data_IF_729172589238
#
_entry.id   IF_729172589238
#
_cell.length_a   1.000
_cell.length_b   1.000
_cell.length_c   1.000
_cell.angle_alpha   90.00
_cell.angle_beta   90.00
_cell.angle_gamma   90.00
#
_symmetry.space_group_name_H-M   'P 1'
#
loop_
_entity.id
_entity.type
_entity.pdbx_description
1 polymer ?
#
# COMPACT_ATOMS: atom_id res chain seq x y z
N UNK A 1 19.93 -11.93 -17.95
CA UNK A 1 19.47 -10.76 -18.85
C UNK A 1 19.39 -9.36 -17.98
N UNK A 2 20.18 -8.17 -18.38
CA UNK A 2 20.68 -7.54 -17.36
C UNK A 2 19.78 -6.36 -17.40
N UNK A 3 18.57 -6.07 -17.10
CA UNK A 3 17.29 -5.39 -17.12
C UNK A 3 17.52 -3.72 -17.49
N UNK A 4 18.80 -3.61 -16.49
CA UNK A 4 18.73 -2.07 -16.94
C UNK A 4 20.32 -2.15 -17.83
N UNK A 5 20.96 -2.67 -18.40
CA UNK A 5 21.85 -2.61 -19.55
C UNK A 5 21.77 -1.75 -20.47
N UNK A 6 20.46 -1.85 -21.00
CA UNK A 6 20.08 -1.09 -21.88
C UNK A 6 20.28 0.44 -22.21
N UNK A 7 20.73 1.28 -20.53
CA UNK A 7 20.30 2.57 -20.59
C UNK A 7 19.37 2.97 -20.22
N UNK A 8 17.85 2.51 -19.71
CA UNK A 8 16.67 2.99 -19.29
C UNK A 8 16.86 2.87 -18.37
N UNK A 9 16.24 4.44 -17.62
CA UNK A 9 16.47 5.75 -16.77
C UNK A 9 15.35 4.52 -15.36
N UNK A 10 14.30 3.81 -15.83
CA UNK A 10 13.66 2.76 -15.15
C UNK A 10 12.96 1.83 -15.62
N UNK A 11 12.69 1.07 -14.75
CA UNK A 11 12.53 -0.52 -14.95
C UNK A 11 11.52 -0.96 -16.12
N UNK A 12 10.28 -0.12 -16.31
CA UNK A 12 9.49 -0.13 -18.02
C UNK A 12 9.78 0.27 -18.58
N UNK A 13 11.24 0.83 -18.96
CA UNK A 13 11.88 1.73 -19.88
C UNK A 13 11.17 3.10 -20.36
N UNK A 14 9.99 3.83 -19.86
CA UNK A 14 9.47 4.75 -19.64
C UNK A 14 10.56 6.46 -19.34
N UNK A 15 10.39 6.98 -19.45
CA UNK A 15 10.63 8.89 -18.81
C UNK A 15 10.56 9.03 -17.51
N UNK A 16 9.14 8.10 -17.66
CA UNK A 16 8.54 8.61 -16.25
C UNK A 16 8.43 7.18 -15.06
N UNK A 17 9.05 7.23 -13.75
CA UNK A 17 9.09 6.01 -12.62
C UNK A 17 8.08 5.49 -12.92
N UNK A 18 7.55 4.30 -12.41
CA UNK A 18 6.37 3.34 -12.05
C UNK A 18 6.10 3.04 -10.66
N UNK A 19 4.83 2.41 -10.53
CA UNK A 19 5.04 2.09 -9.27
C UNK A 19 5.88 0.67 -9.15
N UNK A 20 6.77 0.01 -10.26
CA UNK A 20 7.25 -1.28 -10.14
C UNK A 20 8.73 -0.32 -9.89
N UNK A 21 8.99 0.79 -10.19
CA UNK A 21 10.67 1.20 -9.71
C UNK A 21 10.36 1.18 -8.02
N UNK A 22 9.09 1.83 -7.28
CA UNK A 22 9.25 2.01 -6.08
C UNK A 22 9.00 0.55 -5.04
N UNK A 23 8.46 -0.43 -5.76
CA UNK A 23 8.23 -1.57 -5.60
C UNK A 23 9.48 -2.55 -5.56
N UNK A 24 10.63 -1.99 -6.53
CA UNK A 24 11.66 -3.02 -6.03
C UNK A 24 12.43 -2.16 -5.28
N UNK A 25 12.47 -0.88 -5.34
CA UNK A 25 13.72 0.00 -4.66
C UNK A 25 13.10 -0.27 -3.34
N UNK A 26 11.98 -0.59 -2.44
CA UNK A 26 11.70 -0.94 -1.46
C UNK A 26 12.65 -2.17 -0.38
N UNK A 27 12.32 -3.02 -1.48
CA UNK A 27 13.25 -4.34 -0.75
C UNK A 27 14.43 -4.22 -0.82
N UNK A 28 15.61 -3.25 -2.11
CA UNK A 28 16.27 -3.08 -1.99
C UNK A 28 17.38 -2.00 -0.72
N UNK A 29 16.32 -1.09 -0.47
CA UNK A 29 16.56 0.02 0.29
C UNK A 29 16.44 -1.26 1.22
N UNK A 30 15.80 -1.70 2.45
CA UNK A 30 15.59 -2.66 3.22
C UNK A 30 17.02 -3.23 3.83
N UNK A 31 17.59 -3.60 2.44
CA UNK A 31 19.41 -4.35 2.39
C UNK A 31 20.07 -3.49 2.52
N UNK A 32 19.98 -2.54 1.66
CA UNK A 32 21.18 -1.62 2.22
C UNK A 32 21.44 -1.20 3.67
N UNK A 33 19.91 -0.18 3.72
CA UNK A 33 20.40 1.08 5.22
C UNK A 33 20.27 -0.03 6.46
N UNK A 34 19.09 -0.91 6.23
CA UNK A 34 19.20 -1.99 7.69
C UNK A 34 19.98 -3.07 8.09
N UNK A 35 20.46 -3.68 6.74
CA UNK A 35 21.30 -5.10 6.96
C UNK A 35 22.75 -4.17 7.38
N UNK A 36 23.47 -3.14 6.57
CA UNK A 36 24.72 -2.54 7.06
C UNK A 36 25.92 -2.90 6.04
N UNK A 37 26.96 -2.66 7.27
CA UNK A 37 28.26 -2.75 5.52
C UNK A 37 28.75 -4.28 5.37
N UNK A 38 28.39 -4.93 6.10
CA UNK A 38 28.43 -6.40 4.85
C UNK A 38 27.60 -6.16 3.50
N UNK A 39 26.49 -6.05 3.73
CA UNK A 39 25.55 -5.53 2.10
C UNK A 39 26.41 -4.55 1.38
N UNK A 40 26.95 -3.33 1.50
CA UNK A 40 27.70 -2.86 0.49
C UNK A 40 29.23 -3.56 0.00
N UNK A 41 29.84 -4.37 0.53
CA UNK A 41 30.58 -4.90 0.37
C UNK A 41 30.28 -6.28 -0.85
N UNK A 42 29.16 -6.58 -0.42
CA UNK A 42 28.30 -7.75 -1.38
C UNK A 42 28.08 -6.64 -2.66
N UNK A 43 27.12 -5.66 -2.57
CA UNK A 43 27.13 -4.50 -3.87
C UNK A 43 27.87 -4.03 -4.57
N UNK A 44 28.95 -3.97 -3.92
CA UNK A 44 30.30 -3.92 -4.34
C UNK A 44 30.91 -4.77 -5.50
N UNK A 45 30.56 -5.99 -4.98
CA UNK A 45 31.56 -7.06 -5.70
C UNK A 45 30.51 -7.75 -6.50
N UNK A 46 29.30 -6.88 -6.79
CA UNK A 46 28.09 -7.99 -7.58
C UNK A 46 27.97 -6.77 -9.15
N UNK A 47 29.33 -5.72 -8.93
CA UNK A 47 29.92 -4.77 -9.94
C UNK A 47 28.40 -4.20 -10.86
N UNK A 48 27.64 -4.25 -10.01
CA UNK A 48 26.37 -3.53 -10.75
C UNK A 48 25.99 -1.89 -10.86
N UNK A 49 26.99 -1.18 -11.34
CA UNK A 49 26.80 0.12 -11.61
C UNK A 49 25.13 1.11 -11.90
N UNK A 50 24.69 0.55 -12.91
CA UNK A 50 23.57 1.00 -13.26
C UNK A 50 22.28 0.76 -12.84
N UNK A 51 22.39 -0.47 -11.78
CA UNK A 51 21.72 -0.77 -10.54
C UNK A 51 21.90 0.73 -9.57
N UNK A 52 23.13 0.52 -9.20
CA UNK A 52 23.33 1.57 -8.10
C UNK A 52 22.63 3.11 -8.37
N UNK A 53 22.93 3.58 -9.62
CA UNK A 53 22.28 4.44 -10.56
C UNK A 53 20.91 4.71 -10.45
N UNK A 54 20.37 3.82 -10.83
CA UNK A 54 18.99 4.11 -10.56
C UNK A 54 18.29 4.08 -9.20
N UNK A 55 18.99 3.59 -8.32
CA UNK A 55 18.70 3.56 -6.90
C UNK A 55 18.88 4.16 -6.33
N UNK A 56 19.79 5.14 -6.67
CA UNK A 56 19.92 6.90 -6.68
C UNK A 56 19.15 7.49 -6.86
N UNK A 57 18.34 7.07 -8.59
CA UNK A 57 17.62 7.88 -8.74
C UNK A 57 16.38 7.70 -7.99
N UNK A 58 15.65 6.90 -8.23
CA UNK A 58 15.01 6.71 -7.10
C UNK A 58 14.46 7.09 -5.72
N UNK A 59 15.76 6.95 -5.35
CA UNK A 59 15.68 7.42 -3.54
C UNK A 59 15.66 9.13 -4.03
N UNK A 60 16.17 10.06 -4.85
CA UNK A 60 15.77 11.38 -5.02
C UNK A 60 14.61 11.74 -5.10
N UNK A 61 13.62 10.81 -4.91
CA UNK A 61 12.27 11.07 -5.41
C UNK A 61 11.67 11.88 -3.38
N UNK A 62 12.31 11.41 -2.83
CA UNK A 62 12.51 11.90 -1.39
C UNK A 62 10.71 11.55 -0.64
N UNK A 63 10.65 12.13 0.35
CA UNK A 63 9.23 11.91 1.08
C UNK A 63 8.53 13.12 1.34
N UNK A 64 8.34 13.92 0.02
CA UNK A 64 7.29 15.18 -0.14
C UNK A 64 8.12 16.29 1.05
N UNK A 65 6.10 16.86 1.62
CA UNK A 65 6.30 17.80 3.09
C UNK A 65 5.49 16.53 3.82
N UNK A 66 6.01 16.72 5.16
CA UNK A 66 5.46 16.25 6.30
C UNK A 66 5.31 17.03 7.20
N UNK A 67 3.84 16.83 7.54
CA UNK A 67 3.62 17.74 8.83
C UNK A 67 3.47 16.51 10.22
N UNK A 68 3.98 16.99 11.18
CA UNK A 68 3.92 15.75 12.20
C UNK A 68 2.21 15.80 13.09
N UNK A 69 1.47 15.02 13.39
CA UNK A 69 0.25 14.78 13.95
C UNK A 69 0.62 13.91 14.89
N UNK A 70 -0.44 14.13 16.14
CA UNK A 70 -0.29 12.64 17.07
C UNK A 70 -0.98 11.47 16.71
N UNK A 71 -0.81 10.57 17.39
CA UNK A 71 -2.15 9.27 17.46
C UNK A 71 -3.22 9.98 17.69
N UNK A 72 -3.22 10.73 18.75
CA UNK A 72 -4.85 11.51 19.38
C UNK A 72 -5.60 12.46 18.06
N UNK A 73 -4.33 13.38 17.87
CA UNK A 73 -4.75 14.41 16.52
C UNK A 73 -5.61 13.65 15.80
N UNK A 74 -4.83 12.33 14.97
CA UNK A 74 -5.86 11.68 14.32
C UNK A 74 -7.07 10.88 14.45
N UNK A 75 -7.12 10.38 15.65
CA UNK A 75 -8.24 10.09 15.85
C UNK A 75 -9.54 11.16 16.54
N UNK A 76 -9.52 12.39 16.66
CA UNK A 76 -9.80 13.30 17.15
C UNK A 76 -10.26 13.97 15.73
N UNK A 77 -9.65 13.90 14.84
CA UNK A 77 -10.34 13.99 13.13
C UNK A 77 -11.02 13.04 12.38
N UNK A 78 -11.05 11.46 12.69
CA UNK A 78 -11.56 10.98 12.29
C UNK A 78 -13.11 11.19 12.82
N UNK A 79 -12.97 11.07 14.56
CA UNK A 79 -14.13 11.15 14.99
C UNK A 79 -15.25 12.52 15.10
N UNK A 80 -14.37 13.50 14.30
CA UNK A 80 -15.06 15.10 13.85
C UNK A 80 -15.48 15.17 12.27
N UNK A 81 -15.09 13.93 11.02
CA UNK A 81 -15.32 13.85 10.12
C UNK A 81 -16.41 12.85 9.68
N UNK A 82 -17.00 12.57 8.77
CA UNK A 82 -17.79 11.66 8.22
C UNK A 82 -16.95 11.59 6.61
N UNK A 83 -17.23 9.89 6.59
CA UNK A 83 -16.53 9.13 5.52
C UNK A 83 -16.77 9.71 4.27
N UNK A 84 -16.33 9.85 3.14
CA UNK A 84 -17.10 10.19 1.83
C UNK A 84 -17.52 9.01 1.33
N UNK A 85 -18.99 8.86 0.64
CA UNK A 85 -19.27 7.66 0.51
C UNK A 85 -18.66 7.16 -1.02
N UNK A 86 -18.36 5.94 -1.22
CA UNK A 86 -17.08 5.27 -2.28
C UNK A 86 -18.52 5.34 -3.41
N UNK A 87 -19.00 6.30 -3.78
CA UNK A 87 -19.77 6.55 -5.11
C UNK A 87 -18.88 6.20 -6.42
N UNK A 88 -17.73 6.17 -6.07
CA UNK A 88 -16.52 5.93 -7.72
C UNK A 88 -16.68 4.49 -7.58
N UNK A 89 -16.76 3.53 -6.78
CA UNK A 89 -17.19 1.90 -6.66
C UNK A 89 -18.24 1.83 -7.35
N UNK A 90 -18.32 1.57 -8.68
CA UNK A 90 -19.44 0.72 -9.63
C UNK A 90 -19.39 -0.72 -9.01
N UNK A 91 -20.70 -1.08 -7.99
CA UNK A 91 -20.53 -2.13 -8.13
C UNK A 91 -20.97 -3.47 -8.42
N UNK A 92 -19.93 -3.62 -9.39
CA UNK A 92 -19.97 -4.65 -10.34
C UNK A 92 -19.03 -5.57 -9.75
N UNK A 93 -19.16 -6.01 -8.96
CA UNK A 93 -18.41 -7.03 -8.08
C UNK A 93 -19.69 -8.06 -8.46
N UNK A 94 -19.55 -9.43 -9.26
CA UNK A 94 -20.55 -10.78 -9.09
C UNK A 94 -20.43 -11.24 -7.50
N UNK A 95 -20.89 -10.64 -6.31
CA UNK A 95 -20.02 -11.05 -4.75
C UNK A 95 -21.80 -11.49 -4.71
N UNK A 96 -22.12 -12.14 -3.93
CA UNK A 96 -23.39 -12.33 -3.29
C UNK A 96 -23.63 -11.22 -1.60
N UNK A 97 -22.71 -10.43 -1.56
CA UNK A 97 -22.83 -9.87 -0.47
C UNK A 97 -24.05 -8.31 -0.80
N UNK A 98 -24.93 -7.85 0.30
CA UNK A 98 -25.30 -6.54 -0.13
C UNK A 98 -24.74 -5.56 0.55
N UNK A 99 -24.70 -4.46 0.45
CA UNK A 99 -24.83 -3.01 1.26
C UNK A 99 -25.24 -3.19 2.15
N UNK A 100 -24.87 -2.94 3.39
CA UNK A 100 -25.30 -3.01 4.89
C UNK A 100 -24.96 -4.39 6.00
N UNK A 101 -24.73 -5.79 4.95
CA UNK A 101 -24.10 -6.63 5.33
C UNK A 101 -23.01 -6.53 6.16
N UNK A 102 -22.91 -7.38 7.55
CA UNK A 102 -21.74 -7.21 8.16
C UNK A 102 -20.44 -8.34 7.49
N UNK A 103 -19.34 -7.99 7.41
CA UNK A 103 -18.31 -8.53 6.94
C UNK A 103 -17.24 -8.95 7.67
N UNK A 104 -15.95 -9.30 7.29
CA UNK A 104 -15.18 -9.79 7.93
C UNK A 104 -13.83 -9.47 7.02
N UNK A 105 -13.09 -9.16 6.75
CA UNK A 105 -11.83 -9.17 6.01
C UNK A 105 -10.73 -9.52 6.71
N UNK A 106 -9.62 -10.01 6.41
CA UNK A 106 -8.60 -11.13 7.06
C UNK A 106 -7.44 -10.87 6.26
N UNK A 107 -6.22 -10.26 6.19
CA UNK A 107 -4.73 -10.75 5.09
C UNK A 107 -5.09 -12.50 5.42
N UNK A 108 -4.50 -12.84 4.15
CA UNK A 108 -4.12 -13.84 3.61
C UNK A 108 -2.69 -14.42 3.65
N UNK A 109 -1.75 -13.43 4.40
CA UNK A 109 -0.56 -13.80 4.63
C UNK A 109 -0.42 -13.39 5.68
N UNK A 110 0.54 -12.83 6.26
CA UNK A 110 1.36 -12.01 7.72
C UNK A 110 0.46 -11.49 8.87
N UNK A 111 0.33 -11.40 10.59
CA UNK A 111 -0.21 -10.91 10.81
C UNK A 111 -1.77 -10.80 10.13
N UNK A 112 -2.53 -11.79 10.42
CA UNK A 112 -3.95 -12.40 9.91
C UNK A 112 -4.37 -11.63 11.04
N UNK A 113 -4.42 -10.47 11.13
CA UNK A 113 -5.60 -9.93 12.27
C UNK A 113 -6.82 -8.93 11.64
N UNK A 114 -8.28 -10.25 11.99
CA UNK A 114 -9.57 -9.35 11.28
C UNK A 114 -9.69 -8.29 11.66
N UNK A 115 -10.50 -7.50 10.33
CA UNK A 115 -11.50 -6.58 10.86
C UNK A 115 -12.61 -6.47 10.25
N UNK A 116 -13.46 -6.15 10.96
CA UNK A 116 -15.09 -6.54 10.86
C UNK A 116 -16.00 -5.03 10.93
N UNK A 117 -16.19 -5.41 10.01
CA UNK A 117 -17.73 -4.21 9.87
C UNK A 117 -18.87 -4.37 8.56
N UNK A 118 -19.59 -2.96 8.20
CA UNK A 118 -20.76 -3.16 7.81
C UNK A 118 -20.14 -2.69 5.67
N UNK A 119 -20.25 -4.00 5.31
CA UNK A 119 -19.98 -4.00 3.60
C UNK A 119 -20.31 -2.20 3.31
N UNK A 120 -19.91 -1.75 2.42
CA UNK A 120 -20.45 -0.56 1.95
C UNK A 120 -20.53 -0.32 0.32
N UNK A 121 -19.04 -0.97 -0.26
CA UNK A 121 -19.16 -1.15 -1.54
C UNK A 121 -17.68 -2.13 -1.98
N UNK A 122 -18.11 -2.30 -3.42
CA UNK A 122 -17.06 -3.33 -3.44
C UNK A 122 -16.83 -3.38 -5.28
N UNK A 123 -15.78 -3.71 -5.60
CA UNK A 123 -15.29 -3.62 -7.09
C UNK A 123 -14.11 -4.68 -7.32
N UNK A 124 -13.75 -5.17 -8.53
CA UNK A 124 -12.61 -5.73 -8.24
C UNK A 124 -11.31 -5.50 -8.18
N UNK A 125 -10.92 -4.40 -7.67
CA UNK A 125 -9.79 -4.31 -6.71
C UNK A 125 -9.72 -4.02 -5.97
N UNK A 126 -10.70 -3.26 -4.76
CA UNK A 126 -11.25 -3.04 -3.73
C UNK A 126 -12.93 -3.27 -3.09
N UNK A 127 -12.49 -3.25 -1.06
CA UNK A 127 -13.70 -3.80 -0.86
C UNK A 127 -13.55 -2.48 0.40
N UNK A 128 -14.81 -1.85 0.75
CA UNK A 128 -15.19 -1.37 1.79
C UNK A 128 -15.96 -1.38 2.86
N UNK A 129 -15.44 -1.63 4.05
CA UNK A 129 -16.26 -1.56 5.72
C UNK A 129 -16.42 -0.23 5.95
N UNK A 130 -17.43 -0.18 6.84
CA UNK A 130 -17.83 1.02 7.59
C UNK A 130 -17.68 0.20 8.81
N UNK A 131 -16.63 1.10 9.93
CA UNK A 131 -16.98 0.95 11.21
C UNK A 131 -17.01 2.67 12.21
N UNK A 132 -17.94 1.82 13.03
CA UNK A 132 -18.63 3.22 13.78
C UNK A 132 -18.45 2.76 15.37
N UNK A 133 -17.61 3.59 15.99
CA UNK A 133 -17.81 3.52 17.81
C UNK A 133 -17.46 4.85 17.96
N UNK A 134 -17.49 5.12 19.32
CA UNK A 134 -17.42 6.37 20.05
C UNK A 134 -16.19 7.05 20.22
N UNK A 135 -14.86 6.46 20.06
CA UNK A 135 -13.40 6.80 19.46
C UNK A 135 -13.44 7.24 17.87
N UNK A 136 -13.74 6.68 17.06
CA UNK A 136 -13.44 7.44 15.47
C UNK A 136 -14.80 7.82 15.07
N UNK A 137 -15.70 7.72 15.75
CA UNK A 137 -17.05 8.53 14.72
C UNK A 137 -17.10 7.03 13.34
N UNK A 138 -17.30 7.81 12.94
CA UNK A 138 -17.75 6.55 11.39
C UNK A 138 -16.48 6.67 10.45
N UNK A 139 -16.04 5.74 10.09
CA UNK A 139 -14.66 5.60 9.56
C UNK A 139 -14.98 4.37 7.79
N UNK A 140 -14.60 4.50 6.97
CA UNK A 140 -14.62 3.78 5.31
C UNK A 140 -12.94 3.24 5.67
N UNK A 141 -13.03 1.95 6.12
CA UNK A 141 -11.90 0.94 5.72
C UNK A 141 -11.83 0.56 4.74
N UNK A 142 -10.49 0.65 3.66
CA UNK A 142 -10.26 0.36 2.44
C UNK A 142 -9.35 -1.20 2.18
N UNK A 143 -9.58 -1.89 1.98
CA UNK A 143 -9.05 -2.92 1.27
C UNK A 143 -8.61 -3.38 -0.17
N UNK A 144 -7.50 -3.66 -0.53
CA UNK A 144 -7.41 -4.44 -2.24
C UNK A 144 -8.10 -5.60 -2.27
N UNK A 145 -8.53 -6.32 -3.06
CA UNK A 145 -9.38 -7.14 -3.37
C UNK A 145 -8.03 -8.72 -2.65
N UNK A 146 -6.73 -8.40 -3.52
CA UNK A 146 -5.47 -9.03 -3.35
C UNK A 146 -4.78 -9.12 -2.01
N UNK A 147 -4.84 -10.10 -1.05
CA UNK A 147 -4.01 -10.47 -0.60
C UNK A 147 -4.93 -10.54 0.82
N UNK A 148 -5.87 -10.38 0.50
CA UNK A 148 -7.24 -10.87 1.83
C UNK A 148 -8.48 -11.57 1.64
N UNK A 149 -8.83 -12.40 2.62
CA UNK A 149 -10.31 -13.39 2.47
C UNK A 149 -10.87 -12.74 3.19
N UNK A 150 -12.26 -12.66 2.69
CA UNK A 150 -13.48 -11.96 2.70
C UNK A 150 -14.75 -12.95 2.95
N UNK A 151 -15.49 -12.54 4.38
CA UNK A 151 -16.41 -13.95 4.75
C UNK A 151 -17.04 -12.68 5.20
N UNK A 152 -18.58 -13.42 5.06
CA UNK A 152 -19.73 -12.76 6.06
C UNK A 152 -20.10 -13.67 7.29
N UNK A 153 -20.26 -12.83 8.07
CA UNK A 153 -20.08 -13.07 9.64
C UNK A 153 -21.93 -12.99 9.98
#
# INVERSE_FOLDING_TARGET
MDMLADGREFLLGDSSPSAFDITAYHGLWFVMEVLGNEVEKILSQLNQPKLLAWFERVAKFGHGTRKEMTPEEALDVAKQTEPVEPTYIQNNSKSEWHVGQQLRVTPDDVGRVPVEGTFVAADNYEIVLRLSNETIGNVNVHFPRAGFDVVSV
#
